data_IF_945105708022
#
_entry.id   IF_945105708022
#
_cell.length_a   1.000
_cell.length_b   1.000
_cell.length_c   1.000
_cell.angle_alpha   90.00
_cell.angle_beta   90.00
_cell.angle_gamma   90.00
#
_symmetry.space_group_name_H-M   'P 1'
#
loop_
_entity.id
_entity.type
_entity.pdbx_description
1 polymer ?
#
# COMPACT_ATOMS: atom_id res chain seq x y z
N UNK A 1 43.21 25.46 44.53
CA UNK A 1 44.18 25.89 43.76
C UNK A 1 43.92 25.73 42.22
N UNK A 2 43.96 27.02 41.52
CA UNK A 2 44.54 27.39 40.38
C UNK A 2 43.32 28.54 40.25
N UNK A 3 43.73 29.71 39.65
CA UNK A 3 42.86 30.41 39.31
C UNK A 3 42.26 30.86 37.43
N UNK A 4 41.17 31.48 37.00
CA UNK A 4 41.11 31.32 35.84
C UNK A 4 41.93 32.41 34.92
N UNK A 5 41.91 32.23 33.64
CA UNK A 5 42.61 32.67 32.33
C UNK A 5 41.68 33.98 32.12
N UNK A 6 42.02 34.95 31.98
CA UNK A 6 40.50 36.17 31.53
C UNK A 6 40.91 35.62 29.92
N UNK A 7 40.22 36.32 29.29
CA UNK A 7 39.93 36.43 27.64
C UNK A 7 39.47 37.70 27.10
N UNK A 8 40.59 38.18 26.55
CA UNK A 8 40.32 39.46 26.07
C UNK A 8 39.08 40.18 25.23
N UNK A 9 38.28 41.01 24.95
CA UNK A 9 37.27 41.25 24.36
C UNK A 9 37.93 42.21 22.77
N UNK A 10 37.66 41.59 22.21
CA UNK A 10 37.91 42.15 20.66
C UNK A 10 36.58 42.70 20.24
N UNK A 11 36.68 43.91 20.03
CA UNK A 11 35.51 45.03 19.90
C UNK A 11 36.17 45.27 18.03
N UNK A 12 35.08 44.47 17.71
CA UNK A 12 34.91 44.51 15.90
C UNK A 12 34.21 45.73 15.87
N UNK A 13 34.73 46.95 15.17
CA UNK A 13 34.07 48.25 14.62
C UNK A 13 32.95 47.67 13.50
N UNK A 14 31.89 48.24 13.35
CA UNK A 14 30.96 47.75 12.73
C UNK A 14 31.04 49.03 11.63
N UNK A 15 31.57 48.28 10.18
CA UNK A 15 31.36 49.76 9.43
C UNK A 15 30.44 50.27 8.94
N UNK A 16 29.74 50.98 9.09
CA UNK A 16 28.66 51.66 8.47
C UNK A 16 28.43 51.60 7.07
N UNK A 17 28.36 50.77 6.45
CA UNK A 17 27.85 51.06 4.59
C UNK A 17 26.57 51.93 4.50
N UNK A 18 26.81 53.09 3.83
CA UNK A 18 26.03 54.47 3.53
C UNK A 18 25.10 53.28 2.55
N UNK A 19 23.46 52.60 2.95
CA UNK A 19 22.75 52.73 2.20
C UNK A 19 22.27 54.11 1.15
N UNK A 20 22.14 53.59 -0.44
CA UNK A 20 21.50 55.16 -1.16
C UNK A 20 20.13 55.13 -0.84
N UNK A 21 19.56 56.22 -0.62
CA UNK A 21 18.32 56.65 -0.54
C UNK A 21 17.37 56.56 -1.81
N UNK A 22 16.77 55.51 -2.11
CA UNK A 22 15.80 55.32 -2.98
C UNK A 22 14.56 56.25 -2.62
N UNK A 23 14.00 56.95 -3.53
CA UNK A 23 13.23 57.51 -4.03
C UNK A 23 11.92 57.14 -3.81
N UNK A 24 10.79 57.43 -2.96
CA UNK A 24 9.66 57.13 -2.73
C UNK A 24 8.39 56.82 -3.60
N UNK A 25 8.93 57.17 -5.33
CA UNK A 25 7.92 57.00 -6.15
C UNK A 25 7.56 56.00 -7.28
N UNK A 26 8.12 55.07 -6.76
CA UNK A 26 7.99 53.62 -7.59
C UNK A 26 7.04 52.52 -7.19
N UNK A 27 6.28 52.42 -5.76
CA UNK A 27 5.44 51.93 -5.00
C UNK A 27 4.42 51.64 -4.85
N UNK A 28 3.60 52.79 -6.03
CA UNK A 28 2.35 52.21 -6.41
C UNK A 28 1.68 51.45 -7.37
N UNK A 29 2.55 50.56 -7.94
CA UNK A 29 1.95 49.90 -9.47
C UNK A 29 2.39 48.51 -9.14
N UNK A 30 2.39 47.80 -7.76
CA UNK A 30 2.70 46.58 -7.13
C UNK A 30 1.92 46.11 -6.76
N UNK A 31 0.79 46.54 -6.73
CA UNK A 31 0.01 45.84 -5.62
C UNK A 31 -1.45 45.08 -6.28
N UNK A 32 -1.35 45.37 -7.02
CA UNK A 32 -2.33 44.47 -8.14
C UNK A 32 -2.01 43.41 -8.61
N UNK A 33 -0.65 43.09 -9.10
CA UNK A 33 0.00 42.13 -9.52
C UNK A 33 -0.18 40.99 -8.12
N UNK A 34 0.33 41.91 -7.25
CA UNK A 34 -0.12 40.57 -5.81
C UNK A 34 -0.67 39.84 -5.28
N UNK A 35 -1.74 40.09 -5.33
CA UNK A 35 -3.34 39.82 -5.78
C UNK A 35 -3.30 38.71 -6.50
N UNK A 36 -3.32 39.10 -7.92
CA UNK A 36 -3.76 37.73 -9.08
C UNK A 36 -2.70 36.79 -8.63
N UNK A 37 -1.43 37.05 -8.54
CA UNK A 37 -0.36 35.99 -8.23
C UNK A 37 -0.74 35.29 -7.01
N UNK A 38 -1.16 35.82 -6.10
CA UNK A 38 -1.96 35.08 -4.91
C UNK A 38 -2.77 34.21 -5.10
N UNK A 39 -3.99 34.18 -5.79
CA UNK A 39 -5.31 33.92 -6.39
C UNK A 39 -4.73 32.83 -7.02
N UNK A 40 -3.95 32.98 -8.13
CA UNK A 40 -3.51 32.11 -9.00
C UNK A 40 -2.42 30.78 -8.54
N UNK A 41 -1.91 31.15 -7.19
CA UNK A 41 -0.88 30.72 -6.37
C UNK A 41 -2.26 29.94 -5.77
N UNK A 42 -3.07 29.98 -4.90
CA UNK A 42 -3.54 29.53 -4.30
C UNK A 42 -4.81 28.41 -4.66
N UNK A 43 -5.04 29.15 -6.16
CA UNK A 43 -5.88 28.04 -7.51
C UNK A 43 -4.80 26.64 -7.71
N UNK A 44 -3.57 27.46 -8.27
CA UNK A 44 -2.47 26.30 -8.98
C UNK A 44 -2.50 24.74 -7.26
N UNK A 45 -1.94 25.24 -6.29
CA UNK A 45 -2.38 24.67 -4.78
C UNK A 45 -3.47 23.72 -4.34
N UNK A 46 -4.34 24.54 -4.59
CA UNK A 46 -5.70 23.66 -4.84
C UNK A 46 -5.98 22.84 -5.08
N UNK A 47 -5.71 22.84 -6.87
CA UNK A 47 -5.95 21.79 -8.00
C UNK A 47 -5.09 20.72 -8.15
N UNK A 48 -3.43 21.05 -7.20
CA UNK A 48 -2.32 19.90 -6.77
C UNK A 48 -3.15 18.94 -5.22
N UNK A 49 -3.80 19.71 -4.82
CA UNK A 49 -4.57 18.85 -3.89
C UNK A 49 -5.75 18.02 -3.99
N UNK A 50 -6.17 18.43 -5.01
CA UNK A 50 -7.31 17.77 -5.24
C UNK A 50 -6.95 16.57 -6.48
N UNK A 51 -5.80 17.08 -6.90
CA UNK A 51 -4.92 15.48 -7.74
C UNK A 51 -4.44 14.48 -7.25
N UNK A 52 -3.90 14.95 -5.76
CA UNK A 52 -3.38 13.79 -5.25
C UNK A 52 -4.35 12.97 -4.20
N UNK A 53 -5.86 13.06 -4.34
CA UNK A 53 -7.07 12.47 -3.83
C UNK A 53 -7.51 11.09 -4.76
N UNK A 54 -6.79 11.23 -6.11
CA UNK A 54 -7.06 9.71 -7.43
C UNK A 54 -6.23 9.00 -6.91
N UNK A 55 -5.41 9.27 -6.66
CA UNK A 55 -4.08 8.13 -6.38
C UNK A 55 -4.42 6.56 -5.79
N UNK A 56 -5.77 6.80 -4.52
CA UNK A 56 -5.85 5.70 -3.96
C UNK A 56 -6.79 4.99 -4.91
N UNK A 57 -6.79 4.74 -6.11
CA UNK A 57 -7.53 3.67 -6.99
C UNK A 57 -7.10 2.44 -7.21
N UNK A 58 -6.63 1.67 -6.62
CA UNK A 58 -6.03 0.36 -6.41
C UNK A 58 -7.34 -0.11 -6.27
N UNK A 59 -8.11 -1.29 -7.44
CA UNK A 59 -9.38 -1.70 -7.27
C UNK A 59 -9.17 -3.13 -6.48
N UNK A 60 -9.70 -2.69 -4.74
CA UNK A 60 -9.45 -3.22 -3.74
C UNK A 60 -10.77 -4.72 -4.44
N UNK A 61 -10.24 -5.85 -3.67
CA UNK A 61 -10.53 -6.87 -4.51
C UNK A 61 -12.08 -7.27 -3.59
N UNK A 62 -12.81 -7.66 -4.49
CA UNK A 62 -14.26 -7.97 -3.24
C UNK A 62 -14.40 -9.00 -2.32
N UNK A 63 -14.71 -8.10 -1.01
CA UNK A 63 -14.48 -9.12 0.56
C UNK A 63 -14.89 -10.29 -0.33
N UNK A 64 -16.14 -10.83 -0.86
CA UNK A 64 -15.99 -11.71 -0.94
C UNK A 64 -15.44 -13.08 -2.17
N UNK A 65 -14.82 -12.23 -3.05
CA UNK A 65 -13.54 -12.88 -3.54
C UNK A 65 -12.47 -13.59 -2.35
N UNK A 66 -12.11 -12.46 -1.55
CA UNK A 66 -10.79 -12.65 -0.18
C UNK A 66 -11.09 -14.04 0.15
N UNK A 67 -12.60 -14.35 0.68
CA UNK A 67 -12.96 -15.41 1.44
C UNK A 67 -12.91 -16.03 0.59
N UNK A 68 -13.36 -16.72 -0.84
CA UNK A 68 -12.94 -17.41 -1.56
C UNK A 68 -11.76 -18.02 -1.73
N UNK A 69 -10.90 -17.28 -2.29
CA UNK A 69 -9.50 -17.22 -2.40
C UNK A 69 -8.54 -17.57 -0.85
N UNK A 70 -9.20 -17.35 0.41
CA UNK A 70 -8.60 -17.77 1.41
C UNK A 70 -8.91 -19.23 1.59
N UNK A 71 -10.66 -19.32 1.39
CA UNK A 71 -11.25 -20.78 1.33
C UNK A 71 -10.40 -21.74 0.28
N UNK A 72 -10.37 -21.81 -0.97
CA UNK A 72 -9.11 -22.49 -1.76
C UNK A 72 -7.99 -22.71 -1.53
N UNK A 73 -7.29 -21.18 -1.02
CA UNK A 73 -5.70 -21.33 -0.22
C UNK A 73 -5.72 -22.73 1.01
N UNK A 74 -6.72 -22.71 1.83
CA UNK A 74 -7.03 -23.65 2.73
C UNK A 74 -6.76 -25.08 2.10
N UNK A 75 -8.23 -24.88 1.35
CA UNK A 75 -8.29 -26.75 0.72
C UNK A 75 -7.41 -27.06 -0.03
N UNK A 76 -6.28 -25.92 -0.82
CA UNK A 76 -5.19 -26.70 -1.95
C UNK A 76 -3.80 -26.96 -0.60
N UNK A 77 -3.40 -26.58 0.76
CA UNK A 77 -3.26 -26.98 1.86
C UNK A 77 -2.90 -28.04 1.90
N UNK A 78 -4.63 -28.41 2.58
CA UNK A 78 -4.97 -29.52 3.22
C UNK A 78 -5.04 -30.89 2.11
N UNK A 79 -5.33 -30.84 0.89
CA UNK A 79 -5.24 -31.20 -0.27
C UNK A 79 -3.69 -31.91 -0.27
N UNK A 80 -2.78 -31.44 -0.23
CA UNK A 80 -1.39 -31.65 -0.56
C UNK A 80 -1.13 -32.48 1.11
N UNK A 81 -1.26 -32.22 2.29
CA UNK A 81 -1.28 -32.62 3.49
C UNK A 81 -1.70 -34.00 3.05
N UNK A 82 -3.04 -34.23 2.82
CA UNK A 82 -3.93 -35.17 2.82
C UNK A 82 -2.99 -36.38 1.68
N UNK A 83 -2.58 -35.59 0.64
CA UNK A 83 -2.40 -36.62 -0.39
C UNK A 83 -0.35 -36.81 -0.04
N UNK A 84 0.35 -36.54 0.54
CA UNK A 84 1.09 -36.43 1.18
C UNK A 84 1.11 -38.02 2.65
N UNK A 85 0.19 -37.89 3.32
CA UNK A 85 0.15 -38.67 3.91
C UNK A 85 -1.32 -39.79 3.62
N UNK A 86 -1.24 -39.95 2.55
CA UNK A 86 -2.05 -40.95 1.76
C UNK A 86 -3.41 -41.17 2.71
N UNK A 87 -4.16 -40.06 2.94
CA UNK A 87 -5.18 -39.32 3.63
C UNK A 87 -6.35 -39.52 2.88
N UNK A 88 -7.44 -39.63 2.81
CA UNK A 88 -8.82 -39.54 1.78
C UNK A 88 -9.03 -37.77 2.10
N UNK A 89 -8.92 -37.31 0.63
CA UNK A 89 -9.25 -35.95 0.28
C UNK A 89 -10.61 -35.24 1.75
N UNK A 90 -10.31 -33.93 1.77
CA UNK A 90 -11.29 -33.48 2.73
C UNK A 90 -12.37 -32.90 1.63
N UNK A 91 -13.55 -33.08 1.80
CA UNK A 91 -14.98 -33.11 1.03
C UNK A 91 -15.62 -32.01 1.15
N UNK A 92 -15.73 -31.28 2.28
CA UNK A 92 -15.99 -30.23 2.63
C UNK A 92 -14.97 -28.72 2.84
N UNK A 93 -15.40 -27.51 1.87
CA UNK A 93 -14.79 -26.20 2.13
C UNK A 93 -14.61 -25.64 3.36
N UNK A 94 -14.04 -24.98 3.85
CA UNK A 94 -13.44 -24.42 5.27
C UNK A 94 -14.28 -23.58 5.26
N UNK A 95 -15.01 -22.84 6.39
CA UNK A 95 -15.49 -22.14 6.89
C UNK A 95 -14.85 -20.67 6.64
N UNK A 96 -14.40 -19.78 6.47
CA UNK A 96 -13.90 -18.45 6.13
C UNK A 96 -14.30 -17.05 7.15
N UNK A 97 -13.73 -16.33 7.78
CA UNK A 97 -15.15 -15.45 8.74
C UNK A 97 -13.86 -14.12 9.44
N UNK A 98 -14.47 -13.37 9.47
CA UNK A 98 -13.47 -11.99 9.99
C UNK A 98 -12.32 -11.66 9.29
N UNK A 99 -12.67 -11.63 7.89
CA UNK A 99 -11.33 -11.28 7.53
C UNK A 99 -10.91 -9.66 7.17
N UNK A 100 -9.49 -9.41 8.50
CA UNK A 100 -9.49 -7.62 8.35
C UNK A 100 -8.23 -8.08 7.35
N UNK A 101 -7.74 -7.43 6.23
CA UNK A 101 -6.77 -6.81 5.30
C UNK A 101 -6.01 -5.78 6.31
N UNK A 102 -4.76 -5.95 6.50
CA UNK A 102 -3.77 -4.94 7.19
C UNK A 102 -3.05 -4.05 6.21
N UNK A 103 -2.71 -5.27 5.21
CA UNK A 103 -2.08 -4.47 3.92
C UNK A 103 -2.41 -5.14 2.67
N UNK A 104 -1.84 -3.72 1.71
CA UNK A 104 -2.21 -4.19 -0.12
C UNK A 104 -1.34 -3.40 -1.00
N UNK A 105 -0.60 -4.15 -1.51
CA UNK A 105 0.60 -4.57 -2.37
C UNK A 105 0.09 -3.91 -3.54
N UNK A 106 0.73 -3.31 -4.96
CA UNK A 106 0.67 -3.54 -6.05
C UNK A 106 2.18 -4.70 -6.94
N UNK A 107 1.76 -5.75 -7.13
CA UNK A 107 3.02 -5.97 -7.51
C UNK A 107 2.89 -6.71 -9.17
N UNK A 108 4.02 -7.36 -9.56
CA UNK A 108 3.77 -8.26 -11.00
C UNK A 108 4.12 -9.83 -10.85
N UNK A 109 2.85 -10.07 -11.03
CA UNK A 109 3.01 -11.61 -11.56
C UNK A 109 3.46 -12.30 -12.87
N UNK A 110 4.63 -12.63 -12.85
CA UNK A 110 5.20 -12.83 -14.09
C UNK A 110 4.58 -11.53 -15.26
N UNK A 111 4.11 -11.84 -16.07
CA UNK A 111 4.20 -10.82 -17.10
C UNK A 111 2.85 -9.49 -16.48
N UNK A 112 2.03 -10.11 -15.42
CA UNK A 112 0.91 -9.32 -15.49
C UNK A 112 0.83 -8.95 -14.25
N UNK A 113 0.04 -7.77 -13.85
CA UNK A 113 -0.50 -7.48 -12.62
C UNK A 113 -1.35 -8.00 -11.90
N UNK A 114 -0.61 -7.83 -10.69
CA UNK A 114 -1.01 -8.42 -9.36
C UNK A 114 -1.50 -7.59 -7.95
N UNK A 115 -1.65 -8.63 -7.03
CA UNK A 115 -1.81 -7.63 -5.22
C UNK A 115 -1.48 -8.87 -4.47
N UNK A 116 -1.04 -8.62 -3.67
CA UNK A 116 -0.44 -8.93 -2.31
C UNK A 116 -1.30 -8.50 -1.48
N UNK A 117 -1.96 -9.42 -0.55
CA UNK A 117 -2.65 -8.54 0.10
C UNK A 117 -2.66 -9.74 1.64
N UNK A 118 -2.07 -9.01 2.64
CA UNK A 118 -2.09 -9.65 3.90
C UNK A 118 -2.93 -8.65 5.33
N UNK A 119 -3.24 -9.83 6.52
CA UNK A 119 -3.72 -9.51 7.14
C UNK A 119 -3.95 -10.60 8.04
N UNK A 120 -5.31 -10.42 8.63
CA UNK A 120 -5.86 -11.78 9.48
C UNK A 120 -7.31 -12.17 9.09
N UNK A 121 -7.84 -13.21 9.96
CA UNK A 121 -8.58 -13.90 9.57
C UNK A 121 -9.06 -15.03 10.64
N UNK A 122 -10.49 -15.38 10.77
CA UNK A 122 -10.75 -16.71 11.36
C UNK A 122 -11.10 -17.82 10.40
N UNK A 123 -11.01 -19.23 10.90
CA UNK A 123 -11.26 -19.76 9.82
C UNK A 123 -11.45 -21.39 10.97
N UNK A 124 -12.20 -22.26 9.83
CA UNK A 124 -12.86 -23.45 10.46
C UNK A 124 -12.79 -24.63 9.51
N UNK A 125 -11.95 -25.67 10.18
CA UNK A 125 -12.44 -27.15 9.15
C UNK A 125 -13.03 -27.77 9.48
N UNK A 126 -14.24 -28.62 9.01
CA UNK A 126 -15.61 -29.32 9.27
C UNK A 126 -15.19 -30.31 10.55
N UNK A 127 -16.02 -30.07 11.46
CA UNK A 127 -15.72 -30.37 13.20
C UNK A 127 -14.58 -30.19 13.77
N UNK A 128 -13.65 -29.04 13.45
CA UNK A 128 -12.61 -28.84 14.17
C UNK A 128 -12.80 -27.63 14.69
N UNK A 129 -12.10 -26.72 15.56
CA UNK A 129 -12.65 -25.54 16.48
C UNK A 129 -12.38 -24.56 15.55
N UNK A 130 -12.72 -23.29 15.84
CA UNK A 130 -11.94 -22.20 15.36
C UNK A 130 -11.01 -21.99 15.41
N UNK A 131 -9.86 -21.10 14.48
CA UNK A 131 -9.19 -21.09 15.01
C UNK A 131 -9.17 -19.15 14.37
N UNK A 132 -8.70 -18.78 15.60
CA UNK A 132 -9.09 -16.95 15.66
C UNK A 132 -8.16 -16.15 15.31
N UNK A 133 -8.07 -15.04 14.76
CA UNK A 133 -6.66 -14.06 14.71
C UNK A 133 -5.50 -15.16 13.55
N UNK A 134 -6.04 -15.91 12.40
CA UNK A 134 -5.05 -16.18 12.29
C UNK A 134 -4.30 -15.29 10.63
N UNK A 135 -2.90 -15.54 10.64
CA UNK A 135 -2.12 -14.31 9.56
C UNK A 135 -2.49 -15.11 8.35
N UNK A 136 -2.52 -14.46 7.03
CA UNK A 136 -2.85 -14.71 5.65
C UNK A 136 -1.65 -13.68 4.66
N UNK A 137 -1.37 -14.34 3.79
CA UNK A 137 -1.19 -13.52 2.59
C UNK A 137 -1.25 -14.32 1.23
N UNK A 138 -1.93 -13.83 0.62
CA UNK A 138 -2.38 -14.30 -0.31
C UNK A 138 -2.41 -13.15 -2.10
N UNK A 139 -1.88 -13.93 -2.53
CA UNK A 139 -1.36 -13.46 -4.08
C UNK A 139 -2.10 -13.61 -5.54
N UNK A 140 -3.36 -11.99 -5.48
CA UNK A 140 -4.09 -12.15 -6.63
C UNK A 140 -3.92 -11.47 -7.55
N UNK A 141 -4.20 -12.50 -8.98
CA UNK A 141 -3.81 -12.04 -10.04
C UNK A 141 -5.52 -10.90 -10.69
N UNK A 142 -5.11 -10.16 -11.38
CA UNK A 142 -6.16 -9.25 -12.07
C UNK A 142 -6.27 -9.84 -13.71
N UNK A 143 -7.30 -10.43 -14.46
CA UNK A 143 -7.20 -10.87 -15.59
C UNK A 143 -7.48 -9.88 -16.75
N UNK A 144 -7.04 -10.07 -17.79
CA UNK A 144 -6.38 -8.64 -18.87
C UNK A 144 -7.19 -7.43 -18.85
N UNK A 145 -8.89 -8.19 -18.70
CA UNK A 145 -9.90 -7.43 -19.06
C UNK A 145 -10.17 -6.82 -17.61
N UNK A 146 -9.67 -7.06 -16.52
CA UNK A 146 -9.90 -6.39 -15.19
C UNK A 146 -10.98 -6.92 -14.72
N UNK A 147 -11.90 -7.46 -14.97
CA UNK A 147 -12.50 -8.46 -14.57
C UNK A 147 -13.02 -9.80 -13.84
N UNK A 148 -12.07 -10.22 -13.88
CA UNK A 148 -12.09 -12.25 -13.56
C UNK A 148 -9.94 -11.75 -12.61
N UNK A 149 -10.68 -12.64 -11.36
CA UNK A 149 -9.52 -12.84 -10.23
C UNK A 149 -9.20 -13.86 -10.39
N UNK A 150 -8.15 -14.71 -9.99
CA UNK A 150 -7.14 -15.43 -10.09
C UNK A 150 -6.40 -15.93 -8.40
N UNK A 151 -6.42 -16.54 -7.73
CA UNK A 151 -5.22 -16.90 -6.55
C UNK A 151 -4.24 -17.48 -7.60
N UNK A 152 -3.03 -17.09 -7.18
CA UNK A 152 -1.63 -17.64 -7.67
C UNK A 152 -1.05 -17.98 -6.37
N UNK A 153 -0.64 -19.14 -6.55
CA UNK A 153 0.39 -19.57 -5.61
C UNK A 153 2.05 -19.55 -6.34
N UNK A 154 3.03 -19.25 -5.99
CA UNK A 154 3.95 -19.42 -5.89
C UNK A 154 4.39 -20.65 -6.13
N UNK A 155 5.29 -21.21 -6.88
CA UNK A 155 5.85 -22.54 -7.67
C UNK A 155 7.26 -22.43 -7.93
N UNK A 156 8.19 -23.21 -6.83
CA UNK A 156 9.58 -23.05 -6.58
C UNK A 156 10.15 -22.68 -5.93
N UNK A 157 11.41 -22.93 -5.35
CA UNK A 157 12.05 -22.30 -3.96
C UNK A 157 12.85 -21.56 -4.15
N UNK A 158 13.19 -20.89 -5.64
CA UNK A 158 13.78 -19.67 -5.67
C UNK A 158 12.97 -18.00 -6.16
N UNK A 159 13.07 -17.23 -6.03
CA UNK A 159 12.56 -15.87 -6.36
C UNK A 159 13.15 -15.84 -7.86
N UNK A 160 14.14 -15.90 -8.08
CA UNK A 160 14.78 -15.77 -9.78
C UNK A 160 14.08 -16.49 -10.68
N UNK A 161 13.36 -17.25 -10.19
CA UNK A 161 12.37 -18.39 -11.61
C UNK A 161 11.05 -18.60 -10.84
N UNK A 162 10.43 -18.30 -10.15
CA UNK A 162 9.51 -17.90 -9.19
C UNK A 162 8.16 -18.17 -10.43
N UNK A 163 7.81 -19.59 -11.39
CA UNK A 163 6.37 -19.57 -11.70
C UNK A 163 5.11 -19.51 -10.77
N UNK A 164 4.38 -19.48 -10.71
CA UNK A 164 3.05 -19.07 -10.46
C UNK A 164 1.79 -20.07 -11.32
N UNK A 165 1.08 -20.86 -10.25
CA UNK A 165 0.11 -21.70 -10.19
C UNK A 165 -1.11 -20.78 -9.97
N UNK A 166 -1.70 -20.53 -11.44
CA UNK A 166 -3.09 -19.82 -11.09
C UNK A 166 -3.83 -20.47 -10.89
N UNK A 167 -5.32 -19.96 -9.95
CA UNK A 167 -6.74 -20.75 -9.58
C UNK A 167 -7.24 -19.69 -9.86
N UNK A 168 -8.37 -19.80 -11.18
CA UNK A 168 -9.39 -19.16 -10.95
C UNK A 168 -10.51 -18.83 -9.66
N UNK A 169 -10.82 -17.90 -9.46
CA UNK A 169 -12.02 -17.28 -8.55
C UNK A 169 -13.28 -16.59 -9.39
N UNK A 170 -14.06 -16.56 -8.44
CA UNK A 170 -15.57 -15.88 -9.11
C UNK A 170 -16.60 -17.08 -9.69
N UNK A 171 -16.10 -18.38 -9.98
CA UNK A 171 -16.98 -19.67 -10.93
C UNK A 171 -17.70 -20.12 -9.73
N UNK A 172 -17.60 -19.86 -8.37
CA UNK A 172 -18.54 -20.42 -7.66
C UNK A 172 -19.87 -19.66 -7.42
N UNK A 173 -20.81 -19.72 -7.99
CA UNK A 173 -22.38 -20.07 -7.79
C UNK A 173 -22.92 -18.87 -8.76
N UNK A 174 -23.14 -19.90 -10.63
CA UNK A 174 -24.44 -19.79 -10.81
C UNK A 174 -25.53 -20.21 -10.75
#
# INVERSE_FOLDING_TARGET
>A
MCRPCSQPIMEKRINRVMLPQLSPSVASRFHLGSRLFRVLAHGLCLLLLLSSLTACGGSQPPRALLNEALSLQIQLTQTAISKSLNLPPMSVAPNVSRVRVEEQEALKLGEQSGLRVSGRFDWQLPGDRVQVDSPFEVYLQRGERGESWRLARPNGPDQDQQSWLLYPLGQGNA
#
